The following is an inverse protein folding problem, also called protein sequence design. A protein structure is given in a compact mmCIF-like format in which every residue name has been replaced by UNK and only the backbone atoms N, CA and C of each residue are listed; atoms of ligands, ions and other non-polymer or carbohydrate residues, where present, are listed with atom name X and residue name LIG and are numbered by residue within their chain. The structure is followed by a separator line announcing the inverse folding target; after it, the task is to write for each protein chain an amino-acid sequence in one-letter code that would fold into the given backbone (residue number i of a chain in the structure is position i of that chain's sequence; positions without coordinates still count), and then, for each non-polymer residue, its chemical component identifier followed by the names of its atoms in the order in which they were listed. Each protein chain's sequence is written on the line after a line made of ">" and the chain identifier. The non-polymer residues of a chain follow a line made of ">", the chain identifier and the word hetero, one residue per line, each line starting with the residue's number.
data_IF_422478445181
#
_entry.id   IF_422478445181
#
_cell.length_a   1.000
_cell.length_b   1.000
_cell.length_c   1.000
_cell.angle_alpha   90.00
_cell.angle_beta   90.00
_cell.angle_gamma   90.00
#
_symmetry.space_group_name_H-M   'P 1'
#
loop_
_entity.id
_entity.type
_entity.pdbx_description
1 polymer ?
#
# COMPACT_ATOMS: atom_id res chain seq x y z
N UNK A 1 -11.36 4.01 -5.21
CA UNK A 1 -10.28 3.90 -6.46
C UNK A 1 -10.41 3.77 -7.55
N UNK A 2 -10.48 4.13 -8.58
CA UNK A 2 -10.69 3.73 -9.90
C UNK A 2 -9.50 2.35 -10.87
N UNK A 3 -9.59 1.51 -11.02
CA UNK A 3 -9.24 0.27 -11.63
C UNK A 3 -10.03 0.27 -13.41
N UNK A 4 -8.79 -0.51 -13.83
CA UNK A 4 -8.97 -1.06 -15.00
C UNK A 4 -8.69 -2.60 -14.87
N UNK A 5 -9.69 -2.91 -15.27
CA UNK A 5 -9.54 -5.09 -14.77
C UNK A 5 -8.86 -5.63 -15.68
N UNK A 6 -9.03 -4.55 -17.36
CA UNK A 6 -8.28 -5.21 -18.73
C UNK A 6 -7.23 -5.94 -18.52
N UNK A 7 -6.79 -7.67 -19.16
CA UNK A 7 -6.09 -8.04 -19.34
C UNK A 7 -5.22 -8.05 -17.83
N UNK A 8 -6.12 -8.71 -16.76
CA UNK A 8 -5.60 -8.49 -15.72
C UNK A 8 -5.91 -10.59 -15.31
N UNK A 9 -5.25 -10.79 -14.83
CA UNK A 9 -5.42 -12.35 -14.89
C UNK A 9 -6.74 -12.61 -13.78
N UNK A 10 -7.70 -13.71 -13.87
CA UNK A 10 -8.21 -13.97 -12.50
C UNK A 10 -8.15 -14.07 -11.12
N UNK A 11 -6.42 -14.69 -11.14
CA UNK A 11 -5.95 -15.09 -9.55
C UNK A 11 -5.73 -13.49 -9.34
N UNK A 12 -5.36 -13.06 -9.74
CA UNK A 12 -4.86 -11.55 -8.92
C UNK A 12 -6.22 -10.93 -9.07
N UNK A 13 -7.53 -10.93 -10.15
CA UNK A 13 -8.74 -10.33 -9.95
C UNK A 13 -9.53 -10.55 -8.57
N UNK A 14 -9.25 -12.42 -8.09
CA UNK A 14 -9.86 -12.92 -6.85
C UNK A 14 -9.51 -12.53 -5.51
N UNK A 15 -7.97 -11.68 -5.65
CA UNK A 15 -7.52 -11.65 -4.36
C UNK A 15 -7.23 -10.01 -4.63
N UNK A 16 -8.30 -9.12 -5.36
CA UNK A 16 -8.22 -7.73 -5.65
C UNK A 16 -8.50 -7.23 -4.12
N UNK A 17 -7.96 -6.31 -3.46
CA UNK A 17 -8.53 -5.63 -2.00
C UNK A 17 -9.13 -4.14 -2.67
N UNK A 18 -10.29 -4.16 -1.61
CA UNK A 18 -10.84 -2.84 -2.01
C UNK A 18 -9.72 -1.59 -1.45
N UNK A 19 -10.13 -0.90 -2.36
CA UNK A 19 -8.65 0.14 -2.44
C UNK A 19 -9.09 1.51 -2.52
N UNK A 20 -8.99 2.27 -1.49
CA UNK A 20 -9.39 3.80 -0.90
C UNK A 20 -8.26 4.45 -0.77
N UNK A 21 -8.07 5.99 -1.12
CA UNK A 21 -7.50 6.92 -0.84
C UNK A 21 -7.95 8.07 -0.10
N UNK A 22 -7.69 8.37 1.16
CA UNK A 22 -7.82 9.10 1.82
C UNK A 22 -6.92 10.40 1.99
N UNK A 23 -7.26 11.54 1.97
CA UNK A 23 -6.67 12.90 1.90
C UNK A 23 -6.54 13.15 3.59
N UNK A 24 -5.47 13.83 4.52
CA UNK A 24 -5.55 14.38 5.46
C UNK A 24 -4.50 15.77 5.51
N UNK A 25 -4.92 16.72 5.58
CA UNK A 25 -4.70 18.04 5.90
C UNK A 25 -3.81 18.33 6.97
N UNK A 26 -3.02 19.11 6.97
CA UNK A 26 -1.87 19.56 7.48
C UNK A 26 -2.84 20.45 8.69
N UNK A 27 -2.34 19.78 10.29
CA UNK A 27 -3.02 20.73 10.92
C UNK A 27 -2.12 22.20 11.22
N UNK A 28 -2.33 23.26 11.71
CA UNK A 28 -1.24 24.60 11.98
C UNK A 28 -0.75 24.39 13.02
N UNK A 29 -0.35 23.67 14.05
CA UNK A 29 0.58 22.90 15.42
C UNK A 29 1.30 22.39 14.84
N UNK A 30 1.54 21.61 13.51
CA UNK A 30 2.49 20.73 13.56
C UNK A 30 3.49 21.43 11.98
N UNK A 31 4.79 21.63 12.20
CA UNK A 31 5.67 21.76 11.34
C UNK A 31 5.91 21.32 10.34
N UNK A 32 5.87 21.75 9.06
CA UNK A 32 5.79 21.10 8.04
C UNK A 32 6.99 20.36 7.71
N UNK A 33 7.00 19.13 6.60
CA UNK A 33 8.22 18.12 6.51
C UNK A 33 8.08 17.15 7.68
N UNK A 34 9.55 17.00 8.69
CA UNK A 34 9.86 15.77 8.89
C UNK A 34 8.96 15.46 10.04
N UNK A 35 8.37 16.59 10.71
CA UNK A 35 7.60 16.01 12.04
C UNK A 35 6.08 15.90 11.71
N UNK A 36 5.69 16.29 10.28
CA UNK A 36 4.42 16.02 9.92
C UNK A 36 4.80 14.81 9.41
N UNK A 37 5.47 14.08 8.76
CA UNK A 37 6.21 12.78 8.05
C UNK A 37 5.92 11.86 9.06
N UNK A 38 6.46 12.39 10.22
CA UNK A 38 6.83 11.71 11.45
C UNK A 38 5.23 10.96 11.96
N UNK A 39 4.61 12.20 12.46
CA UNK A 39 3.38 11.92 13.11
C UNK A 39 2.47 10.95 11.71
N UNK A 40 2.62 11.51 10.59
CA UNK A 40 1.73 10.61 9.82
C UNK A 40 2.38 8.77 10.09
N UNK A 41 3.13 8.98 10.02
CA UNK A 41 4.17 7.19 10.32
C UNK A 41 3.66 6.44 11.39
N UNK A 42 3.36 7.09 12.80
CA UNK A 42 2.86 7.00 14.12
C UNK A 42 1.34 6.41 14.01
N UNK A 43 0.92 7.55 13.14
CA UNK A 43 -0.66 7.48 12.95
C UNK A 43 -1.19 6.08 12.10
N UNK A 44 -0.61 6.44 10.81
CA UNK A 44 -0.31 4.50 9.99
C UNK A 44 -0.36 3.38 10.95
N UNK A 45 0.35 3.74 12.06
CA UNK A 45 0.80 2.10 12.57
C UNK A 45 -0.29 2.31 13.65
N UNK A 46 -0.60 2.97 14.11
CA UNK A 46 -1.63 3.39 15.25
C UNK A 46 -2.95 2.94 14.40
N UNK A 47 -3.27 3.23 13.39
CA UNK A 47 -4.70 2.95 12.37
C UNK A 47 -4.38 1.52 12.51
N UNK A 48 -3.59 1.33 11.79
CA UNK A 48 -3.33 -0.44 11.08
C UNK A 48 -3.71 -1.36 11.77
N UNK A 49 -2.88 -0.86 13.57
CA UNK A 49 -2.75 -1.69 14.82
C UNK A 49 -5.18 -1.69 15.57
N UNK A 50 -4.90 -0.69 14.88
CA UNK A 50 -6.81 -0.28 15.60
C UNK A 50 -7.67 -0.90 14.71
N UNK A 51 -7.36 -0.78 13.59
CA UNK A 51 -8.67 -1.28 12.91
C UNK A 51 -8.37 -2.79 12.34
N UNK A 52 -7.19 -3.16 12.46
CA UNK A 52 -7.26 -5.01 12.75
C UNK A 52 -7.85 -5.82 13.63
N UNK A 53 -7.72 -5.16 15.15
CA UNK A 53 -7.95 -5.43 16.07
C UNK A 53 -9.61 -5.09 16.49
N UNK A 54 -10.05 -3.84 15.98
CA UNK A 54 -11.63 -3.49 16.27
C UNK A 54 -12.76 -3.38 15.36
N UNK A 55 -12.19 -3.82 14.20
CA UNK A 55 -12.96 -3.91 12.76
C UNK A 55 -13.73 -5.30 12.56
N UNK A 56 -14.57 -5.97 12.62
CA UNK A 56 -14.97 -7.21 12.47
C UNK A 56 -15.07 -7.54 11.73
N UNK A 57 -14.86 -8.86 11.20
CA UNK A 57 -14.64 -8.74 9.54
C UNK A 57 -13.25 -8.72 8.62
N UNK A 58 -12.62 -7.99 9.30
CA UNK A 58 -11.42 -7.52 8.49
C UNK A 58 -10.30 -8.47 8.69
N UNK A 59 -10.34 -9.27 9.55
CA UNK A 59 -9.31 -10.84 9.76
C UNK A 59 -7.90 -10.62 9.85
N UNK A 60 -7.52 -9.05 10.29
CA UNK A 60 -6.23 -8.57 9.88
C UNK A 60 -5.76 -8.21 8.25
N UNK A 61 -6.55 -8.04 7.61
CA UNK A 61 -6.21 -8.28 5.50
C UNK A 61 -6.31 -6.44 5.66
N UNK A 62 -6.29 -5.66 6.76
CA UNK A 62 -6.08 -4.51 6.67
C UNK A 62 -4.95 -3.83 6.48
N UNK A 63 -4.43 -3.14 5.41
CA UNK A 63 -3.12 -2.41 5.20
C UNK A 63 -3.14 -1.25 4.40
N UNK A 64 -2.08 -0.17 4.73
CA UNK A 64 -2.13 0.88 4.11
C UNK A 64 -0.72 0.97 3.78
N UNK A 65 -0.51 1.21 2.22
CA UNK A 65 0.50 1.15 1.44
C UNK A 65 1.24 2.14 1.65
N UNK A 66 0.81 3.76 1.64
CA UNK A 66 1.29 4.55 1.68
C UNK A 66 1.13 5.72 2.40
N UNK A 67 1.36 6.42 3.48
CA UNK A 67 1.16 7.54 4.31
C UNK A 67 1.75 8.48 4.56
N UNK A 68 2.33 9.43 3.56
CA UNK A 68 2.79 10.30 3.45
C UNK A 68 2.57 11.91 2.64
N UNK A 69 3.08 12.54 3.10
CA UNK A 69 2.57 14.21 2.52
C UNK A 69 3.69 13.89 0.77
N UNK A 70 4.20 13.24 0.77
CA UNK A 70 5.50 13.23 -0.19
C UNK A 70 5.32 12.14 -1.35
N UNK A 71 5.02 10.63 -0.47
CA UNK A 71 4.72 10.25 -1.60
C UNK A 71 3.68 8.82 -1.45
N UNK A 72 3.08 8.77 -2.43
CA UNK A 72 1.93 7.78 -2.60
C UNK A 72 2.56 6.63 -3.34
N UNK A 73 2.19 5.52 -3.04
CA UNK A 73 2.68 3.63 -3.21
C UNK A 73 1.21 3.13 -4.08
N UNK A 74 1.52 2.77 -5.25
CA UNK A 74 0.69 2.20 -6.13
C UNK A 74 0.95 0.69 -6.62
N UNK A 75 0.70 -0.12 -5.54
CA UNK A 75 0.67 -1.81 -5.53
C UNK A 75 -0.38 -2.50 -6.10
N UNK A 76 0.12 -3.75 -6.75
CA UNK A 76 -0.99 -4.66 -6.65
C UNK A 76 0.00 -5.78 -7.31
N UNK A 77 -1.14 -6.66 -7.86
CA UNK A 77 -0.28 -7.92 -8.41
C UNK A 77 -0.35 -8.22 -9.68
N UNK A 78 0.03 -7.23 -10.71
CA UNK A 78 0.39 -6.92 -11.92
C UNK A 78 1.92 -6.57 -12.44
N UNK A 79 1.91 -7.10 -13.39
CA UNK A 79 3.29 -6.46 -13.79
C UNK A 79 3.31 -4.82 -14.19
N UNK A 80 4.86 -4.90 -14.46
CA UNK A 80 5.58 -3.18 -14.45
C UNK A 80 4.79 -2.61 -15.74
N UNK A 81 4.38 -3.45 -16.83
CA UNK A 81 3.54 -2.46 -17.83
C UNK A 81 1.89 -2.65 -17.61
N UNK A 82 1.54 -3.00 -16.51
CA UNK A 82 -0.02 -3.22 -16.36
C UNK A 82 -0.23 -1.92 -15.30
N UNK A 83 0.66 -1.32 -14.54
CA UNK A 83 0.51 -0.81 -13.35
C UNK A 83 0.11 0.94 -14.18
N UNK A 84 0.06 1.03 -14.95
CA UNK A 84 -0.36 2.78 -15.72
C UNK A 84 -1.58 2.39 -16.27
N UNK A 85 -2.04 1.28 -16.63
CA UNK A 85 -3.63 0.96 -17.17
C UNK A 85 -4.53 0.55 -16.43
N UNK A 86 -3.84 -0.08 -15.30
CA UNK A 86 -4.93 -0.52 -14.01
C UNK A 86 -5.11 0.63 -13.29
N UNK A 87 -4.03 1.66 -12.84
CA UNK A 87 -4.11 2.61 -12.53
C UNK A 87 -4.76 3.91 -13.16
N UNK A 88 -5.79 4.40 -13.73
CA UNK A 88 -5.91 5.20 -14.83
C UNK A 88 -5.64 6.14 -14.23
N UNK A 89 -6.02 6.88 -13.28
CA UNK A 89 -5.43 8.08 -12.91
C UNK A 89 -3.90 8.08 -12.97
N UNK A 90 -3.24 7.34 -12.91
CA UNK A 90 -1.65 7.50 -12.86
C UNK A 90 -0.97 8.11 -14.66
N UNK A 91 -2.16 8.16 -15.87
CA UNK A 91 -2.48 8.53 -17.12
C UNK A 91 -3.17 10.17 -17.23
N UNK A 92 -3.46 10.72 -16.05
CA UNK A 92 -3.77 11.90 -16.26
C UNK A 92 -2.50 13.02 -16.13
N UNK A 93 -2.02 13.82 -16.70
CA UNK A 93 -1.31 15.19 -16.60
C UNK A 93 -0.72 15.71 -15.41
N UNK A 94 -1.81 15.72 -14.41
CA UNK A 94 -1.66 16.34 -13.04
C UNK A 94 -1.16 15.30 -12.49
N UNK A 95 -1.28 14.06 -13.03
CA UNK A 95 0.13 13.35 -11.89
C UNK A 95 1.50 13.14 -12.33
N UNK A 96 2.07 14.57 -11.75
CA UNK A 96 3.45 14.36 -11.82
C UNK A 96 4.21 13.84 -10.48
N UNK A 97 5.17 12.97 -10.98
CA UNK A 97 6.55 12.61 -9.61
C UNK A 97 7.44 13.33 -10.12
N UNK A 98 8.14 13.92 -8.86
CA UNK A 98 9.87 14.94 -8.70
C UNK A 98 10.48 13.66 -9.58
N UNK A 99 10.46 12.40 -9.52
CA UNK A 99 11.58 11.64 -10.46
C UNK A 99 10.30 10.55 -11.28
N UNK A 100 10.81 11.48 -12.70
CA UNK A 100 9.85 11.17 -13.86
C UNK A 100 9.99 9.08 -14.46
N UNK A 101 10.40 8.61 -13.36
CA UNK A 101 10.35 7.41 -14.05
C UNK A 101 10.75 5.78 -12.79
N UNK A 102 10.27 6.37 -11.35
CA UNK A 102 9.71 5.59 -10.57
C UNK A 102 8.48 5.75 -9.85
N UNK A 103 7.25 4.45 -10.25
CA UNK A 103 6.68 3.89 -9.54
C UNK A 103 6.71 3.06 -8.76
N UNK A 104 7.35 3.23 -7.06
CA UNK A 104 7.68 2.30 -6.64
C UNK A 104 6.66 0.60 -6.55
N UNK A 105 6.74 -0.43 -7.35
CA UNK A 105 5.91 -1.69 -7.41
C UNK A 105 6.80 -2.37 -6.33
N UNK A 106 6.24 -2.61 -5.07
CA UNK A 106 6.41 -3.02 -4.15
C UNK A 106 5.44 -4.65 -3.84
N UNK A 107 6.29 -5.72 -4.47
CA UNK A 107 5.35 -6.62 -4.80
C UNK A 107 5.88 -7.88 -3.36
N UNK A 108 4.94 -8.43 -2.48
CA UNK A 108 5.24 -9.75 -1.42
C UNK A 108 4.73 -10.81 -2.32
N UNK A 109 6.21 -11.20 -2.01
CA UNK A 109 6.27 -12.88 -1.94
C UNK A 109 5.25 -14.01 -2.26
N UNK A 110 4.91 -14.76 -3.30
CA UNK A 110 4.11 -15.91 -3.17
C UNK A 110 4.35 -16.69 -2.27
N UNK A 111 2.79 -16.86 -2.03
CA UNK A 111 2.46 -17.98 -0.53
C UNK A 111 1.35 -19.34 -1.11
N UNK A 112 2.48 -20.37 -1.90
CA UNK A 112 1.71 -21.16 -2.18
C UNK A 112 0.55 -21.65 -1.22
N UNK A 113 -0.75 -22.60 -1.75
CA UNK A 113 -1.75 -22.81 -0.99
C UNK A 113 -1.13 -23.90 -0.10
N UNK A 114 -0.93 -23.91 1.32
CA UNK A 114 -0.28 -24.88 2.22
C UNK A 114 -1.40 -24.82 3.69
N UNK A 115 -1.97 -25.81 4.15
CA UNK A 115 -2.71 -25.84 5.47
C UNK A 115 -1.57 -25.28 6.09
N UNK A 116 -3.19 -24.29 7.48
CA UNK A 116 -2.86 -23.33 8.15
C UNK A 116 -2.39 -24.12 9.74
N UNK A 117 -2.99 -25.39 9.99
CA UNK A 117 -3.47 -26.11 11.05
C UNK A 117 -1.92 -26.90 11.43
N UNK A 118 -0.59 -26.71 10.71
CA UNK A 118 0.43 -27.53 11.86
C UNK A 118 1.77 -26.51 11.48
N UNK A 119 1.48 -25.20 11.68
CA UNK A 119 3.17 -24.30 12.44
C UNK A 119 2.67 -23.65 13.22
N UNK A 120 3.19 -24.15 14.25
CA UNK A 120 3.02 -23.73 15.95
C UNK A 120 4.88 -23.79 16.06
N UNK A 121 5.53 -23.02 15.02
CA UNK A 121 6.77 -23.75 14.74
C UNK A 121 8.10 -22.48 14.16
N UNK A 122 7.17 -21.58 13.39
CA UNK A 122 8.11 -20.88 12.30
C UNK A 122 7.10 -19.33 12.35
N UNK A 123 7.42 -18.41 13.21
CA UNK A 123 7.58 -17.56 12.91
C UNK A 123 8.91 -16.69 12.90
N UNK A 124 9.28 -15.85 11.45
CA UNK A 124 9.69 -14.28 11.77
C UNK A 124 9.05 -13.79 10.68
N UNK A 125 7.83 -12.82 11.18
CA UNK A 125 7.24 -11.63 10.91
C UNK A 125 8.09 -10.85 9.86
N UNK A 126 6.68 -10.36 9.15
CA UNK A 126 7.50 -9.60 7.63
C UNK A 126 8.41 -8.59 8.14
N UNK A 127 9.32 -7.77 8.22
CA UNK A 127 10.28 -7.03 8.89
C UNK A 127 11.22 -6.89 7.47
N UNK A 128 11.19 -7.67 5.94
CA UNK A 128 12.10 -7.11 4.93
C UNK A 128 10.98 -7.08 3.73
N UNK A 129 10.78 -5.74 3.01
CA UNK A 129 10.53 -5.34 2.02
C UNK A 129 11.11 -3.33 2.35
N UNK A 130 12.68 -3.59 2.64
CA UNK A 130 12.80 -1.55 3.07
C UNK A 130 12.72 -1.01 1.60
N UNK A 131 11.62 -0.43 2.02
CA UNK A 131 11.42 0.85 0.56
C UNK A 131 12.54 1.70 0.68
N UNK A 132 13.25 1.96 -0.02
CA UNK A 132 14.85 2.44 -0.27
C UNK A 132 13.80 3.72 -0.23
N UNK A 133 14.29 5.04 0.59
CA UNK A 133 14.12 6.47 0.49
C UNK A 133 15.04 7.29 -0.01
N UNK A 134 14.09 7.82 -1.36
CA UNK A 134 15.23 8.62 -1.83
C UNK A 134 14.48 9.81 -0.96
N UNK A 135 15.74 10.90 -0.81
CA UNK A 135 15.47 11.83 0.00
C UNK A 135 14.98 13.24 -1.02
#
# INVERSE_FOLDING_TARGET
>A
MQTNIDGIRDMALSVQPEMDQVFIAQPYSIAARADFERKLYVFKNYLTKTINNTVKGINGDFYIASFSSRTIVYKGQLTSLQVRTYFTELSDKRVVSASDWYIAVLQPTLSLHGDWHNLSGILPTMERSIPFRVT
#
